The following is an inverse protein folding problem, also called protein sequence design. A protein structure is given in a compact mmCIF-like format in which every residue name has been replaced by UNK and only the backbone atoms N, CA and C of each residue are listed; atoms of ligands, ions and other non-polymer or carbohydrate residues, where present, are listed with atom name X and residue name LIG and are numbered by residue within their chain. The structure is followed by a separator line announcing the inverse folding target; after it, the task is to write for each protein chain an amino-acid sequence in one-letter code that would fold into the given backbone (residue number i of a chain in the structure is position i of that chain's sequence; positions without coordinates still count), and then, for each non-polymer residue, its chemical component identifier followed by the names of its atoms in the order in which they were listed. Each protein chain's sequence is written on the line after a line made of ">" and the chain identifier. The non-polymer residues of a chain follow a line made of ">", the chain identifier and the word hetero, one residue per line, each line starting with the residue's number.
data_IF_227658497779
#
_entry.id   IF_227658497779
#
_cell.length_a   1.000
_cell.length_b   1.000
_cell.length_c   1.000
_cell.angle_alpha   90.00
_cell.angle_beta   90.00
_cell.angle_gamma   90.00
#
_symmetry.space_group_name_H-M   'P 1'
#
loop_
_entity.id
_entity.type
_entity.pdbx_description
1 polymer ?
#
# COMPACT_ATOMS: atom_id res chain seq x y z
N UNK A 1 6.76 -28.13 3.02
CA UNK A 1 6.72 -26.78 2.38
C UNK A 1 5.77 -25.90 2.33
N UNK A 2 6.36 -24.46 2.33
CA UNK A 2 5.42 -23.66 2.32
C UNK A 2 4.31 -23.45 1.38
N UNK A 3 3.49 -22.60 2.24
CA UNK A 3 2.30 -22.28 1.15
C UNK A 3 2.35 -21.35 -0.09
N UNK A 4 1.74 -21.38 -0.62
CA UNK A 4 1.57 -20.30 -2.27
C UNK A 4 1.63 -18.72 -1.47
N UNK A 5 0.77 -18.72 -1.03
CA UNK A 5 0.32 -17.19 -0.34
C UNK A 5 -0.09 -17.55 1.28
N UNK A 6 0.06 -16.53 1.87
CA UNK A 6 0.04 -16.66 3.29
C UNK A 6 -0.41 -15.22 3.49
N UNK A 7 -1.75 -14.79 4.05
CA UNK A 7 -2.36 -13.43 4.06
C UNK A 7 -2.87 -13.22 5.94
N UNK A 8 -2.32 -12.26 6.57
CA UNK A 8 -2.39 -12.18 8.00
C UNK A 8 -3.65 -10.93 8.42
N UNK A 9 -3.79 -10.49 6.70
CA UNK A 9 -4.74 -8.92 7.33
C UNK A 9 -5.79 -9.05 8.21
N UNK A 10 -6.86 -10.20 7.64
CA UNK A 10 -7.61 -10.81 8.81
C UNK A 10 -7.37 -10.58 10.05
N UNK A 11 -6.32 -10.81 10.57
CA UNK A 11 -6.11 -10.87 12.24
C UNK A 11 -5.49 -10.07 12.89
N UNK A 12 -5.05 -8.55 11.55
CA UNK A 12 -4.96 -7.64 12.25
C UNK A 12 -5.66 -6.10 12.86
N UNK A 13 -5.39 -5.30 13.60
CA UNK A 13 -5.81 -4.74 14.12
C UNK A 13 -6.30 -3.57 12.90
N UNK A 14 -6.83 -1.95 13.12
CA UNK A 14 -7.22 -1.06 12.19
C UNK A 14 -5.81 -0.43 11.90
N UNK A 15 -5.68 -0.45 10.49
CA UNK A 15 -4.40 0.46 10.24
C UNK A 15 -4.42 1.86 10.74
N UNK A 16 -3.06 2.26 11.54
CA UNK A 16 -3.02 3.94 11.78
C UNK A 16 -2.72 4.79 10.91
N UNK A 17 -3.49 6.01 11.57
CA UNK A 17 -2.33 6.78 10.67
C UNK A 17 -1.18 7.76 11.41
N UNK A 18 -0.09 8.01 11.53
CA UNK A 18 1.28 8.53 11.94
C UNK A 18 1.16 9.82 11.84
N UNK A 19 0.25 10.28 10.79
CA UNK A 19 0.44 11.69 10.08
C UNK A 19 1.49 12.28 9.43
N UNK A 20 1.98 13.68 10.07
CA UNK A 20 3.56 14.36 10.03
C UNK A 20 4.68 13.88 11.14
N UNK A 21 4.17 12.94 12.03
CA UNK A 21 5.04 12.48 13.04
C UNK A 21 6.10 11.54 12.24
N UNK A 22 7.40 11.43 12.20
CA UNK A 22 8.75 10.57 12.02
C UNK A 22 8.39 9.38 13.00
N UNK A 23 7.27 8.98 13.25
CA UNK A 23 7.01 7.61 14.09
C UNK A 23 6.40 6.36 13.50
N UNK A 24 6.43 6.40 11.99
CA UNK A 24 6.63 4.95 11.35
C UNK A 24 7.06 3.63 11.90
N UNK A 25 8.89 3.30 13.04
CA UNK A 25 8.98 2.78 12.94
C UNK A 25 8.04 2.28 14.88
N UNK A 26 7.67 3.19 15.25
CA UNK A 26 6.71 2.95 16.26
C UNK A 26 5.72 2.11 15.69
N UNK A 27 5.07 2.57 14.62
CA UNK A 27 3.85 2.10 14.53
C UNK A 27 3.54 0.78 13.69
N UNK A 28 5.03 0.14 13.24
CA UNK A 28 5.14 -1.08 12.81
C UNK A 28 5.31 -1.68 13.28
N UNK A 29 6.11 -1.65 14.79
CA UNK A 29 6.69 -2.32 16.23
C UNK A 29 4.88 -2.58 16.78
N UNK A 30 4.22 -1.38 16.76
CA UNK A 30 2.98 -1.44 17.42
C UNK A 30 1.70 -2.14 16.77
N UNK A 31 2.09 -2.08 15.56
CA UNK A 31 0.95 -3.51 14.34
C UNK A 31 1.57 -4.66 14.97
N UNK A 32 2.77 -4.78 15.14
CA UNK A 32 3.08 -6.31 15.65
C UNK A 32 2.87 -7.22 16.90
N UNK A 33 3.02 -6.06 17.66
CA UNK A 33 2.67 -6.19 19.02
C UNK A 33 1.07 -6.18 19.18
N UNK A 34 0.32 -5.58 18.46
CA UNK A 34 -1.63 -5.63 18.97
C UNK A 34 -1.61 -6.84 17.91
N UNK A 35 -1.03 -7.43 17.15
CA UNK A 35 -1.37 -8.42 16.47
C UNK A 35 -1.12 -9.93 17.54
N UNK A 36 0.00 -10.12 17.42
CA UNK A 36 0.38 -11.06 18.96
C UNK A 36 -0.82 -10.87 19.88
N UNK A 37 -1.07 -9.95 20.65
CA UNK A 37 -1.40 -9.71 21.69
C UNK A 37 -3.30 -10.05 21.39
N UNK A 38 -3.98 -9.92 19.93
CA UNK A 38 -5.22 -10.20 19.58
C UNK A 38 -5.57 -11.73 19.64
N UNK A 39 -4.05 -12.01 18.41
CA UNK A 39 -4.18 -13.95 18.37
C UNK A 39 -4.47 -14.55 20.05
N UNK A 40 -3.77 -13.97 20.50
CA UNK A 40 -2.99 -14.80 21.83
C UNK A 40 -4.26 -14.76 22.77
N UNK A 41 -4.67 -13.76 22.85
CA UNK A 41 -5.97 -13.35 23.74
C UNK A 41 -7.02 -13.83 22.93
N UNK A 42 -7.35 -14.28 22.39
CA UNK A 42 -8.75 -14.45 21.62
C UNK A 42 -9.32 -12.61 21.41
N UNK A 43 -9.02 -11.66 21.07
CA UNK A 43 -9.33 -10.61 21.53
C UNK A 43 -10.46 -9.97 20.46
N UNK A 44 -11.94 -10.07 20.03
CA UNK A 44 -12.75 -9.91 19.41
C UNK A 44 -12.67 -8.03 18.95
N UNK A 45 -12.14 -7.41 20.04
CA UNK A 45 -11.69 -5.78 19.84
C UNK A 45 -10.15 -5.93 19.62
N UNK A 46 -10.19 -4.43 19.28
CA UNK A 46 -8.35 -4.22 18.80
C UNK A 46 -8.25 -3.45 20.00
N UNK A 47 -6.57 -4.19 20.53
CA UNK A 47 -6.04 -3.84 21.41
C UNK A 47 -5.09 -2.67 20.84
N UNK A 48 -5.25 -1.31 21.06
CA UNK A 48 -4.38 0.09 21.05
C UNK A 48 -3.07 -0.32 21.59
N UNK A 49 -2.15 0.17 21.35
CA UNK A 49 -0.21 0.45 22.26
C UNK A 49 -0.17 1.41 21.56
N UNK A 50 0.47 2.06 22.47
CA UNK A 50 0.59 3.76 22.57
C UNK A 50 1.70 4.24 21.52
N UNK A 51 1.53 4.30 20.30
CA UNK A 51 3.08 4.54 19.49
C UNK A 51 3.61 5.59 19.91
N UNK A 52 3.04 6.72 20.59
CA UNK A 52 4.06 7.66 21.04
C UNK A 52 4.69 7.54 22.58
N UNK A 53 4.58 6.39 22.97
CA UNK A 53 5.17 5.69 24.13
C UNK A 53 6.35 5.15 23.73
N UNK A 54 6.35 4.12 22.63
CA UNK A 54 7.29 3.44 22.06
C UNK A 54 8.14 4.60 21.15
N UNK A 55 7.31 5.57 20.37
CA UNK A 55 8.91 6.27 20.01
C UNK A 55 9.54 7.16 20.75
N UNK A 56 8.68 7.90 21.91
CA UNK A 56 9.44 8.38 22.89
C UNK A 56 10.57 7.06 23.49
N UNK A 57 10.36 6.05 23.52
CA UNK A 57 11.39 5.27 24.29
C UNK A 57 12.51 4.51 23.45
N UNK A 58 12.03 4.79 22.28
CA UNK A 58 12.86 4.63 21.15
C UNK A 58 14.22 5.31 20.83
N UNK A 59 13.63 7.03 20.72
CA UNK A 59 14.24 7.61 20.39
C UNK A 59 15.15 7.83 22.14
N UNK A 60 14.92 7.61 22.85
CA UNK A 60 15.43 8.13 23.97
C UNK A 60 16.89 7.13 24.18
N UNK A 61 16.46 6.28 23.94
CA UNK A 61 18.06 5.00 23.86
C UNK A 61 19.56 5.78 23.01
N UNK A 62 18.98 6.89 22.64
CA UNK A 62 19.70 7.61 21.53
C UNK A 62 20.05 9.19 22.17
N UNK A 63 19.36 9.93 22.84
CA UNK A 63 19.31 10.76 23.52
C UNK A 63 18.66 11.79 22.14
N UNK A 64 17.60 11.60 21.69
CA UNK A 64 16.95 12.02 20.78
C UNK A 64 15.57 12.48 21.16
N UNK A 65 15.31 12.15 21.73
CA UNK A 65 13.58 12.12 22.98
C UNK A 65 12.68 13.59 22.39
N UNK A 66 13.84 14.64 21.95
CA UNK A 66 13.25 16.22 22.08
C UNK A 66 13.63 16.31 20.25
N UNK A 67 13.73 15.85 19.60
CA UNK A 67 13.66 15.64 18.10
C UNK A 67 12.79 14.62 17.64
N UNK A 68 11.99 15.06 16.60
CA UNK A 68 11.47 13.88 15.22
C UNK A 68 12.27 13.30 14.44
N UNK A 69 13.18 12.38 14.81
CA UNK A 69 14.16 11.83 13.90
C UNK A 69 14.27 10.96 13.86
N UNK A 70 13.21 10.30 13.67
CA UNK A 70 12.74 9.08 13.84
C UNK A 70 13.29 8.00 14.47
N UNK A 71 13.01 6.89 14.71
CA UNK A 71 14.28 5.50 15.62
C UNK A 71 14.43 4.22 14.55
N UNK A 72 15.01 3.71 15.29
CA UNK A 72 15.61 2.48 14.61
C UNK A 72 14.60 1.33 15.46
N UNK A 73 14.69 0.42 14.34
CA UNK A 73 13.63 -0.79 14.92
C UNK A 73 14.10 -1.72 16.38
N UNK A 74 15.50 -1.94 15.99
CA UNK A 74 16.20 -2.75 17.17
C UNK A 74 16.02 -1.94 18.36
N UNK A 75 16.23 -0.52 18.88
CA UNK A 75 15.45 0.53 19.58
C UNK A 75 14.17 0.32 20.72
N UNK A 76 13.51 0.62 18.96
CA UNK A 76 11.52 -0.11 19.45
C UNK A 76 11.77 -1.06 20.26
N UNK A 77 12.02 -2.20 19.50
CA UNK A 77 12.22 -3.94 19.82
C UNK A 77 12.93 -3.53 21.42
N UNK A 78 13.96 -3.32 21.71
CA UNK A 78 14.73 -3.38 23.00
C UNK A 78 13.66 -2.67 23.93
N UNK A 79 12.75 -1.66 23.33
CA UNK A 79 11.98 -0.58 24.53
C UNK A 79 11.07 -1.51 24.81
N UNK A 80 10.36 -2.44 23.88
CA UNK A 80 9.40 -3.38 24.21
C UNK A 80 10.11 -4.36 25.55
N UNK A 81 10.96 -5.37 24.74
CA UNK A 81 11.74 -6.25 26.02
C UNK A 81 11.59 -5.65 27.51
N UNK A 82 12.04 -4.54 27.45
CA UNK A 82 12.86 -4.06 28.62
C UNK A 82 11.94 -3.29 29.60
N UNK A 83 11.19 -2.55 28.76
CA UNK A 83 10.22 -1.23 29.75
C UNK A 83 8.83 -2.15 29.56
N UNK A 84 8.26 -2.73 28.20
CA UNK A 84 7.05 -2.45 27.89
C UNK A 84 6.53 -0.91 27.15
N UNK A 85 5.01 -1.35 26.86
CA UNK A 85 4.36 -0.06 26.44
C UNK A 85 3.07 -0.43 27.06
N UNK A 86 2.45 0.81 26.92
CA UNK A 86 1.08 0.95 27.74
C UNK A 86 -0.12 1.17 26.68
N UNK A 87 -1.23 1.32 26.71
CA UNK A 87 -2.22 1.53 26.11
C UNK A 87 -2.42 2.56 25.52
N UNK A 88 -2.74 3.23 23.74
CA UNK A 88 -3.13 4.42 23.58
C UNK A 88 -4.21 5.35 24.39
N UNK A 89 -5.29 4.13 25.03
CA UNK A 89 -5.76 5.04 26.33
C UNK A 89 -5.02 5.84 27.52
N UNK A 90 -4.03 5.50 27.76
CA UNK A 90 -2.93 5.86 28.97
C UNK A 90 -1.84 6.95 28.15
N UNK A 91 -1.96 6.78 26.98
CA UNK A 91 -0.67 7.69 26.33
C UNK A 91 -1.32 8.01 25.12
N UNK A 92 -1.83 8.74 24.43
CA UNK A 92 -3.14 8.97 23.65
C UNK A 92 -1.77 9.46 22.59
N UNK A 93 -1.97 8.70 21.05
CA UNK A 93 -1.42 10.03 20.17
C UNK A 93 -1.95 11.29 19.79
N UNK A 94 -0.78 11.86 19.21
CA UNK A 94 -0.93 13.63 19.15
C UNK A 94 0.08 13.87 18.11
N UNK A 95 -0.33 14.51 17.06
CA UNK A 95 0.71 15.11 16.29
C UNK A 95 1.53 16.58 16.86
N UNK A 96 0.98 16.96 17.73
CA UNK A 96 1.14 18.03 18.77
C UNK A 96 2.81 18.05 19.12
N UNK A 97 3.50 19.21 18.95
CA UNK A 97 5.05 18.43 19.16
C UNK A 97 5.31 18.50 20.75
N UNK A 98 4.09 19.34 21.66
CA UNK A 98 4.46 19.72 22.71
C UNK A 98 4.04 17.75 23.64
N UNK A 99 3.14 17.39 22.63
CA UNK A 99 3.27 16.23 23.43
C UNK A 99 4.01 14.96 22.46
N UNK A 100 4.60 15.13 21.74
CA UNK A 100 5.15 14.13 21.01
C UNK A 100 6.93 13.95 21.40
N UNK A 101 7.29 15.28 21.88
CA UNK A 101 8.40 15.14 22.92
C UNK A 101 7.96 15.24 24.32
N UNK A 102 6.85 15.19 24.95
CA UNK A 102 6.86 14.97 26.56
C UNK A 102 7.28 13.66 26.98
N UNK A 103 7.77 13.50 28.03
CA UNK A 103 8.06 12.54 28.55
C UNK A 103 6.73 11.65 29.06
N UNK A 104 6.49 10.70 28.97
CA UNK A 104 5.50 9.59 29.13
C UNK A 104 5.12 9.86 30.62
N UNK A 105 3.87 9.41 31.08
CA UNK A 105 3.69 10.11 32.73
C UNK A 105 4.06 8.41 33.20
N UNK A 106 4.29 9.02 34.83
CA UNK A 106 4.72 7.36 35.61
C UNK A 106 3.84 6.54 35.61
N UNK A 107 2.44 6.66 35.51
CA UNK A 107 1.29 5.75 34.94
C UNK A 107 1.66 5.37 34.03
N UNK A 108 1.89 5.62 32.78
CA UNK A 108 2.15 5.04 31.25
C UNK A 108 3.38 4.17 31.60
N UNK A 109 4.39 4.45 32.47
CA UNK A 109 5.88 3.47 32.56
C UNK A 109 5.34 2.66 33.63
N UNK A 110 4.19 2.59 34.33
CA UNK A 110 4.07 1.32 35.34
C UNK A 110 2.96 0.83 34.73
N UNK A 111 2.06 1.09 33.66
CA UNK A 111 1.48 0.05 32.82
C UNK A 111 2.26 -0.49 32.15
N UNK A 112 3.17 0.08 31.15
CA UNK A 112 4.58 -0.44 30.44
C UNK A 112 4.94 -1.64 31.06
N UNK A 113 5.32 -1.62 32.28
CA UNK A 113 5.76 -2.86 33.14
C UNK A 113 5.34 -4.11 33.02
N UNK A 114 4.35 -4.40 32.68
CA UNK A 114 3.37 -5.23 32.74
C UNK A 114 3.24 -5.88 31.70
N UNK A 115 3.82 -5.33 30.33
CA UNK A 115 3.19 -5.47 28.96
C UNK A 115 4.16 -5.74 28.24
N UNK A 116 5.29 -6.42 28.62
CA UNK A 116 6.51 -6.84 28.12
C UNK A 116 6.41 -7.73 27.04
N UNK A 117 7.30 -7.46 26.06
CA UNK A 117 7.83 -8.77 24.83
C UNK A 117 8.46 -9.77 25.50
N UNK A 118 8.52 -11.19 25.38
CA UNK A 118 9.54 -11.91 25.53
C UNK A 118 10.52 -11.81 24.93
N UNK A 119 10.21 -12.24 23.83
CA UNK A 119 11.18 -12.66 22.96
C UNK A 119 11.13 -11.81 22.06
N UNK A 120 12.22 -11.62 20.77
CA UNK A 120 12.04 -11.10 19.28
C UNK A 120 13.47 -11.95 18.75
N UNK A 121 13.25 -11.32 17.43
CA UNK A 121 14.12 -12.33 17.18
C UNK A 121 14.70 -11.47 15.17
N UNK A 122 16.15 -10.93 15.30
CA UNK A 122 16.20 -10.59 13.72
C UNK A 122 16.57 -11.66 12.59
N UNK A 123 15.91 -11.64 11.46
CA UNK A 123 15.55 -12.03 10.38
C UNK A 123 16.63 -12.04 9.41
N UNK A 124 17.11 -13.08 8.56
CA UNK A 124 18.12 -12.68 7.17
C UNK A 124 16.92 -11.84 6.53
N UNK A 125 17.34 -10.94 5.77
CA UNK A 125 16.71 -10.55 4.68
C UNK A 125 16.87 -11.75 3.17
N UNK A 126 16.10 -12.70 3.55
CA UNK A 126 16.19 -13.42 2.42
C UNK A 126 14.14 -14.02 1.67
N UNK A 127 13.87 -14.44 0.90
CA UNK A 127 12.79 -14.32 0.18
C UNK A 127 12.38 -16.02 1.44
N UNK A 128 13.11 -17.28 1.49
CA UNK A 128 12.76 -18.37 2.40
C UNK A 128 12.88 -17.75 3.95
N UNK A 129 13.10 -17.26 4.50
CA UNK A 129 13.44 -16.89 5.95
C UNK A 129 11.85 -15.83 6.01
N UNK A 130 11.64 -15.00 5.11
CA UNK A 130 10.39 -14.03 4.98
C UNK A 130 9.40 -14.75 5.30
N UNK A 131 9.32 -15.60 4.35
CA UNK A 131 8.11 -16.54 3.77
C UNK A 131 7.64 -17.45 4.85
N UNK A 132 8.96 -18.61 5.55
CA UNK A 132 8.95 -19.29 6.60
C UNK A 132 8.23 -18.37 7.78
N UNK A 133 9.07 -17.31 8.36
CA UNK A 133 8.09 -16.61 9.71
C UNK A 133 6.81 -16.01 9.11
N UNK A 134 6.49 -15.79 7.94
CA UNK A 134 4.57 -15.14 7.56
C UNK A 134 4.30 -16.52 7.91
N UNK A 135 4.51 -17.83 7.03
CA UNK A 135 3.81 -19.40 7.51
C UNK A 135 3.76 -19.36 8.84
N UNK A 136 4.24 -19.19 9.51
CA UNK A 136 4.20 -19.38 11.42
C UNK A 136 3.87 -18.26 11.59
N UNK A 137 2.89 -17.45 11.67
CA UNK A 137 2.12 -16.34 11.59
C UNK A 137 3.08 -15.13 12.39
N UNK A 138 3.98 -14.93 12.25
CA UNK A 138 4.79 -13.99 12.57
C UNK A 138 5.13 -12.67 11.61
N UNK A 139 4.33 -11.76 11.74
CA UNK A 139 4.19 -10.15 10.95
C UNK A 139 5.98 -10.02 10.93
N UNK A 140 6.49 -9.34 10.11
CA UNK A 140 7.73 -8.74 9.96
C UNK A 140 8.35 -7.24 9.92
N UNK A 141 8.39 -6.73 10.74
CA UNK A 141 8.74 -5.14 10.96
C UNK A 141 10.40 -5.18 10.35
N UNK A 142 10.38 -4.36 9.38
CA UNK A 142 11.44 -3.65 8.06
C UNK A 142 11.61 -2.29 7.99
N UNK A 143 12.81 -1.82 7.58
CA UNK A 143 13.17 -0.56 7.24
C UNK A 143 13.99 -0.74 5.89
N UNK A 144 13.19 0.11 4.78
CA UNK A 144 13.58 0.25 3.41
C UNK A 144 13.62 1.58 2.97
N UNK A 145 14.11 1.77 1.43
CA UNK A 145 14.65 2.71 1.50
C UNK A 145 13.15 3.22 0.64
N UNK A 146 12.80 4.60 0.31
CA UNK A 146 11.48 4.77 -0.64
C UNK A 146 11.93 5.40 -1.51
N UNK A 147 11.24 5.64 -2.86
CA UNK A 147 11.42 6.14 -4.49
C UNK A 147 10.17 6.54 -4.68
N UNK A 148 10.16 7.81 -5.46
CA UNK A 148 9.72 8.52 -5.83
C UNK A 148 8.08 8.04 -6.24
N UNK A 149 8.47 6.69 -6.35
CA UNK A 149 7.55 5.61 -7.52
C UNK A 149 6.71 5.13 -6.36
N UNK A 150 6.94 5.25 -5.11
CA UNK A 150 6.14 4.73 -4.00
C UNK A 150 5.08 5.72 -3.45
N UNK A 151 4.94 6.58 -3.83
CA UNK A 151 4.53 7.89 -3.22
C UNK A 151 3.40 8.14 -4.47
N UNK A 152 3.61 7.78 -5.84
CA UNK A 152 2.90 7.85 -7.05
C UNK A 152 2.16 6.18 -7.23
N UNK A 153 1.27 5.76 -6.45
CA UNK A 153 0.89 4.52 -6.34
C UNK A 153 -0.34 4.47 -7.76
N UNK A 154 0.15 3.84 -8.93
CA UNK A 154 -0.74 3.94 -9.96
C UNK A 154 -1.73 3.63 -9.86
N UNK A 155 -1.82 2.18 -8.82
CA UNK A 155 -2.95 1.48 -8.26
C UNK A 155 -3.21 0.98 -7.21
N UNK A 156 -4.36 0.91 -6.29
CA UNK A 156 -4.77 1.28 -5.34
C UNK A 156 -3.68 -0.08 -4.54
N UNK A 157 -2.79 0.61 -3.92
CA UNK A 157 -1.70 -0.38 -2.63
C UNK A 157 -0.35 -1.25 -3.69
N UNK A 158 -0.77 -0.97 -4.82
CA UNK A 158 0.78 -1.45 -5.73
C UNK A 158 1.70 -0.65 -6.00
N UNK A 159 2.72 -0.83 -5.49
CA UNK A 159 4.15 -0.10 -5.66
C UNK A 159 4.80 -0.72 -6.41
N UNK A 160 5.45 0.50 -7.53
CA UNK A 160 6.21 -0.50 -8.57
C UNK A 160 7.24 -0.32 -8.12
N UNK A 161 8.44 -1.24 -9.11
CA UNK A 161 9.85 -1.41 -8.88
C UNK A 161 10.59 0.07 -9.43
N UNK A 162 11.41 0.71 -7.58
CA UNK A 162 11.87 2.04 -9.03
C UNK A 162 13.11 1.72 -9.82
N UNK A 163 12.64 2.52 -11.07
CA UNK A 163 13.43 2.49 -12.03
C UNK A 163 15.10 2.86 -11.81
N UNK A 164 16.05 1.96 -12.98
CA UNK A 164 17.77 2.65 -13.39
C UNK A 164 17.64 3.57 -13.16
N UNK A 165 17.17 4.43 -13.41
CA UNK A 165 17.12 6.60 -12.99
C UNK A 165 16.25 6.84 -11.95
N UNK A 166 15.58 5.94 -11.52
CA UNK A 166 15.43 6.43 -9.80
C UNK A 166 16.16 6.05 -9.13
N UNK A 167 16.72 4.60 -9.23
CA UNK A 167 17.57 4.45 -8.40
C UNK A 167 18.76 4.64 -8.31
N UNK A 168 19.09 5.62 -9.77
CA UNK A 168 20.61 6.40 -9.87
C UNK A 168 20.94 7.68 -9.15
N UNK A 169 19.12 8.21 -9.10
CA UNK A 169 19.10 9.55 -8.59
C UNK A 169 18.90 9.01 -6.92
N UNK A 170 18.80 8.10 -6.20
CA UNK A 170 18.73 7.79 -4.99
C UNK A 170 17.41 7.77 -4.21
N UNK A 171 17.36 7.16 -3.01
CA UNK A 171 15.95 7.18 -2.39
C UNK A 171 15.73 8.90 -2.01
N UNK A 172 14.43 8.55 -1.89
CA UNK A 172 14.02 9.99 -0.72
C UNK A 172 14.09 10.33 0.60
N UNK A 173 13.56 9.33 0.94
CA UNK A 173 13.58 9.00 2.40
C UNK A 173 13.66 7.53 2.92
N UNK A 174 13.77 7.09 4.07
CA UNK A 174 13.84 5.86 4.89
C UNK A 174 12.31 5.76 5.28
N UNK A 175 11.84 4.67 5.01
CA UNK A 175 10.73 4.28 6.15
C UNK A 175 10.14 2.72 6.49
N UNK A 176 9.62 2.33 8.18
CA UNK A 176 9.33 1.61 8.38
C UNK A 176 8.35 0.71 8.23
N UNK A 177 7.71 -0.46 8.14
CA UNK A 177 6.46 -0.79 7.36
C UNK A 177 6.14 -2.15 8.05
N UNK A 178 5.42 -2.86 8.05
CA UNK A 178 4.68 -4.07 8.92
C UNK A 178 4.59 -5.30 7.20
N UNK A 179 5.37 -5.96 7.44
CA UNK A 179 4.99 -7.66 5.95
C UNK A 179 3.74 -8.44 7.07
N UNK A 180 3.08 -8.14 6.18
CA UNK A 180 1.57 -9.38 7.13
C UNK A 180 0.97 -10.54 6.02
N UNK A 181 2.09 -10.91 4.77
CA UNK A 181 1.58 -12.06 4.05
C UNK A 181 2.81 -11.80 2.87
N UNK A 182 2.35 -13.12 1.95
CA UNK A 182 2.42 -12.87 0.92
C UNK A 182 2.25 -13.56 -0.29
N UNK A 183 2.53 -13.40 -1.71
CA UNK A 183 1.89 -14.08 -2.76
C UNK A 183 2.48 -14.53 -3.82
N UNK A 184 2.94 -15.83 -3.87
CA UNK A 184 4.13 -16.36 -5.05
C UNK A 184 3.58 -16.60 -6.76
N UNK A 185 2.22 -16.19 -6.74
CA UNK A 185 1.65 -15.59 -8.09
C UNK A 185 2.14 -14.35 -8.69
N UNK A 186 1.64 -13.36 -7.32
CA UNK A 186 1.82 -11.87 -8.44
C UNK A 186 3.61 -11.53 -7.59
N UNK A 187 4.43 -12.01 -7.30
CA UNK A 187 5.84 -12.35 -6.53
C UNK A 187 5.49 -10.82 -5.68
N UNK A 188 4.45 -10.90 -4.90
CA UNK A 188 4.20 -9.72 -3.57
C UNK A 188 4.76 -10.06 -2.79
N UNK A 189 4.92 -8.95 -1.44
CA UNK A 189 4.98 -9.04 -0.08
C UNK A 189 3.55 -8.13 0.24
N UNK A 190 2.83 -8.45 1.00
CA UNK A 190 1.33 -7.90 1.59
C UNK A 190 2.03 -6.94 2.63
N UNK A 191 1.99 -5.39 2.55
CA UNK A 191 2.70 -4.66 3.61
C UNK A 191 1.46 -3.92 3.93
N UNK A 192 1.29 -3.94 5.35
CA UNK A 192 0.77 -3.08 6.16
C UNK A 192 1.47 -1.72 6.42
N UNK A 193 1.01 -0.34 5.83
CA UNK A 193 1.42 1.08 6.00
C UNK A 193 1.03 1.68 7.38
N UNK A 194 1.66 3.19 7.71
CA UNK A 194 0.73 3.91 8.74
C UNK A 194 0.53 5.22 8.10
N UNK A 195 -0.33 5.11 7.10
CA UNK A 195 -0.80 6.18 6.81
C UNK A 195 -2.27 6.41 6.25
N UNK A 196 -2.94 5.70 7.21
CA UNK A 196 -3.92 5.72 7.61
C UNK A 196 -4.86 4.59 6.44
N UNK A 197 -6.03 4.69 6.28
CA UNK A 197 -6.97 3.10 5.83
C UNK A 197 -7.20 3.66 4.42
N UNK A 198 -7.73 5.03 4.31
CA UNK A 198 -7.38 5.09 3.09
C UNK A 198 -6.44 5.48 1.82
N UNK A 199 -5.00 5.21 2.43
CA UNK A 199 -3.92 5.29 1.56
C UNK A 199 -4.15 4.02 0.94
N UNK A 200 -3.39 3.57 -0.36
CA UNK A 200 -3.48 2.04 -0.72
C UNK A 200 -4.45 1.54 -0.89
N UNK A 201 -4.22 0.16 -0.74
CA UNK A 201 -5.32 -1.19 -0.27
C UNK A 201 -5.72 -0.64 0.87
N UNK A 202 -7.06 -0.04 1.53
CA UNK A 202 -7.35 -0.08 3.26
C UNK A 202 -6.41 0.50 3.99
N UNK A 203 -4.86 0.76 3.64
CA UNK A 203 -4.19 1.04 4.53
C UNK A 203 -2.45 -0.05 4.09
N UNK A 204 -2.86 -0.81 3.34
CA UNK A 204 -2.01 -1.69 2.76
C UNK A 204 -1.37 -1.55 1.58
N UNK A 205 -0.72 -1.99 1.15
CA UNK A 205 0.19 -2.29 -0.29
C UNK A 205 1.42 -3.32 -1.10
N UNK A 206 1.10 -3.42 -1.79
CA UNK A 206 1.38 -5.03 -2.31
C UNK A 206 3.22 -4.50 -2.82
N UNK A 207 4.34 -5.16 -2.30
CA UNK A 207 5.72 -4.33 -2.71
C UNK A 207 6.20 -5.74 -3.25
N UNK A 208 6.73 -5.52 -4.30
CA UNK A 208 7.54 -7.21 -5.05
C UNK A 208 8.88 -7.34 -4.42
N UNK A 209 8.93 -8.91 -4.32
CA UNK A 209 10.11 -10.02 -3.88
C UNK A 209 11.12 -8.84 -4.30
N UNK A 210 12.02 -8.34 -5.60
CA UNK A 210 12.70 -7.39 -5.67
C UNK A 210 12.84 -6.49 -5.38
N UNK A 211 12.16 -5.70 -5.25
CA UNK A 211 12.44 -4.45 -4.51
C UNK A 211 12.44 -4.70 -2.92
N UNK A 212 11.80 -5.62 -1.79
CA UNK A 212 11.94 -5.98 -0.76
C UNK A 212 13.21 -6.96 -0.30
N UNK A 213 13.73 -7.82 -1.43
CA UNK A 213 14.69 -8.34 -1.25
C UNK A 213 16.16 -8.05 -1.52
N UNK A 214 16.45 -6.40 -1.98
CA UNK A 214 17.22 -5.85 -2.70
C UNK A 214 17.85 -5.13 -1.32
N UNK A 215 19.41 -5.73 -0.96
CA UNK A 215 19.98 -5.28 0.00
C UNK A 215 20.23 -3.99 -0.03
N UNK A 216 20.40 -3.51 -1.47
CA UNK A 216 20.89 -1.89 -1.71
C UNK A 216 19.59 -0.90 -0.74
N UNK A 217 18.50 -1.26 -1.36
CA UNK A 217 17.05 -1.04 -0.56
C UNK A 217 16.30 -1.31 0.90
N UNK A 218 16.83 -2.56 1.09
CA UNK A 218 16.57 -3.28 2.60
C UNK A 218 17.82 -2.70 3.38
N UNK A 219 17.23 -1.90 4.42
CA UNK A 219 18.33 -1.64 5.56
C UNK A 219 18.84 -2.95 6.44
N UNK A 220 18.21 -4.50 6.28
CA UNK A 220 18.59 -5.32 7.30
C UNK A 220 18.28 -5.20 8.75
N UNK A 221 17.56 -4.29 9.06
CA UNK A 221 16.90 -3.88 10.38
C UNK A 221 15.45 -4.83 10.48
N UNK A 222 15.01 -5.97 10.42
CA UNK A 222 14.24 -6.51 10.04
C UNK A 222 14.09 -7.58 11.39
N UNK A 223 12.64 -7.14 11.78
CA UNK A 223 12.74 -7.92 13.14
C UNK A 223 11.17 -8.87 13.29
N UNK A 224 11.09 -10.35 14.16
CA UNK A 224 9.89 -10.55 14.35
C UNK A 224 9.84 -10.28 15.47
N UNK A 225 8.27 -10.78 16.78
CA UNK A 225 8.89 -10.60 17.61
C UNK A 225 7.62 -12.11 18.48
N UNK A 226 8.07 -12.77 18.60
CA UNK A 226 7.82 -13.94 19.43
C UNK A 226 7.50 -13.62 20.95
N UNK A 227 5.98 -13.89 21.09
CA UNK A 227 5.83 -13.77 22.56
C UNK A 227 5.36 -14.77 23.15
N UNK A 228 6.50 -15.81 23.85
CA UNK A 228 6.37 -16.57 24.79
C UNK A 228 5.57 -17.99 24.86
N UNK A 229 4.20 -17.37 24.11
CA UNK A 229 3.07 -19.35 24.40
C UNK A 229 3.18 -19.36 22.63
N UNK A 230 3.44 -20.69 22.31
CA UNK A 230 3.30 -21.27 20.97
C UNK A 230 2.33 -20.53 20.03
N UNK A 231 1.90 -19.73 19.23
CA UNK A 231 0.97 -19.57 18.80
C UNK A 231 1.26 -20.88 17.89
N UNK A 232 -0.45 -21.63 17.71
CA UNK A 232 -0.42 -22.61 17.29
C UNK A 232 -0.45 -21.87 15.68
N UNK A 233 -0.11 -22.93 14.39
CA UNK A 233 0.40 -22.45 13.05
C UNK A 233 -1.06 -22.23 12.66
N UNK A 234 -1.25 -20.83 12.31
CA UNK A 234 -1.48 -20.25 11.67
C UNK A 234 -2.14 -20.89 9.96
N UNK A 235 -2.41 -22.07 9.90
CA UNK A 235 -3.06 -22.79 8.92
C UNK A 235 -4.35 -21.98 7.96
N UNK A 236 -5.15 -21.27 9.21
CA UNK A 236 -5.99 -20.60 8.29
C UNK A 236 -5.70 -19.37 7.34
N UNK A 237 -4.33 -19.04 7.49
CA UNK A 237 -4.00 -17.71 6.51
C UNK A 237 -3.00 -18.69 5.19
N UNK A 238 -3.34 -19.80 5.22
CA UNK A 238 -2.81 -20.12 3.98
C UNK A 238 -3.63 -20.89 2.74
N UNK A 239 -2.84 -20.14 1.81
CA UNK A 239 -3.57 -20.49 0.94
C UNK A 239 -2.78 -21.28 -0.43
N UNK A 240 -3.47 -22.31 -0.93
CA UNK A 240 -2.28 -22.84 -1.79
C UNK A 240 -3.23 -23.03 -3.04
N UNK A 241 -4.56 -21.94 -4.04
CA UNK A 241 -4.83 -21.38 -4.50
C UNK A 241 -3.83 -20.71 -5.80
N UNK A 242 -3.84 -20.42 -6.60
CA UNK A 242 -3.27 -19.49 -7.83
C UNK A 242 -4.30 -18.08 -7.88
N UNK A 243 -5.13 -17.50 -7.12
CA UNK A 243 -5.65 -15.98 -7.18
C UNK A 243 -5.09 -15.09 -6.78
N UNK A 244 -5.06 -14.37 -7.36
CA UNK A 244 -3.52 -12.83 -7.56
C UNK A 244 -4.67 -11.85 -6.19
N UNK A 245 -3.77 -11.57 -5.60
CA UNK A 245 -4.33 -10.43 -4.31
C UNK A 245 -4.18 -8.75 -5.20
N UNK A 246 -4.22 -8.61 -6.19
CA UNK A 246 -4.16 -8.18 -7.30
C UNK A 246 -5.71 -8.53 -8.18
N UNK A 247 -6.17 -7.53 -8.51
CA UNK A 247 -7.38 -7.52 -9.01
C UNK A 247 -7.06 -7.30 -10.99
N UNK A 248 -7.46 -8.22 -11.61
CA UNK A 248 -7.25 -8.26 -12.92
C UNK A 248 -6.86 -7.22 -13.81
N UNK A 249 -7.80 -6.04 -13.55
CA UNK A 249 -7.38 -4.51 -14.50
C UNK A 249 -6.12 -3.93 -14.04
N UNK A 250 -6.02 -4.62 -12.72
CA UNK A 250 -4.79 -3.89 -11.68
C UNK A 250 -3.28 -5.01 -12.31
N UNK A 251 -3.30 -6.07 -12.88
CA UNK A 251 -2.11 -6.75 -13.16
C UNK A 251 -1.27 -5.86 -14.72
N UNK A 252 -2.08 -5.39 -15.47
CA UNK A 252 -1.43 -4.44 -16.83
C UNK A 252 0.07 -3.38 -15.85
N UNK A 253 -0.92 -2.61 -15.03
CA UNK A 253 0.05 -1.79 -14.71
C UNK A 253 1.22 -2.13 -13.61
N UNK A 254 0.66 -2.94 -12.78
CA UNK A 254 1.25 -3.73 -11.86
C UNK A 254 2.89 -4.08 -12.85
N UNK A 255 2.69 -5.13 -13.64
CA UNK A 255 3.70 -5.28 -14.58
C UNK A 255 4.75 -4.77 -15.28
N UNK A 256 3.90 -3.09 -15.22
CA UNK A 256 4.82 -1.95 -15.99
C UNK A 256 5.62 -1.58 -15.07
N UNK A 257 6.83 -1.27 -15.79
CA UNK A 257 8.28 -0.88 -15.08
C UNK A 257 8.41 0.95 -15.00
N UNK A 258 8.92 1.65 -14.24
CA UNK A 258 8.06 3.16 -13.63
C UNK A 258 9.38 3.57 -15.28
N UNK A 259 9.84 3.07 -15.73
CA UNK A 259 10.81 3.44 -16.76
C UNK A 259 9.69 3.70 -18.02
N UNK A 260 9.21 3.06 -18.33
CA UNK A 260 7.97 2.56 -19.19
C UNK A 260 6.93 3.30 -19.06
N UNK A 261 6.02 3.46 -17.49
CA UNK A 261 4.85 4.34 -17.44
C UNK A 261 5.40 6.14 -17.47
N UNK A 262 6.53 6.31 -17.04
CA UNK A 262 7.34 7.66 -17.39
C UNK A 262 7.15 7.88 -19.22
N UNK A 263 7.87 7.11 -19.92
CA UNK A 263 7.71 7.42 -21.32
C UNK A 263 6.32 7.23 -21.42
N UNK A 264 5.39 6.54 -21.67
CA UNK A 264 4.39 6.68 -21.49
C UNK A 264 3.08 7.83 -21.42
N UNK A 265 3.47 8.44 -19.99
CA UNK A 265 3.12 9.81 -19.53
C UNK A 265 3.73 10.86 -20.23
N UNK A 266 4.86 10.75 -20.51
CA UNK A 266 5.42 11.74 -21.60
C UNK A 266 4.97 11.77 -22.39
N UNK A 267 4.78 10.59 -23.36
CA UNK A 267 4.25 10.76 -24.59
C UNK A 267 2.78 11.09 -24.88
N UNK A 268 2.25 10.95 -23.92
CA UNK A 268 0.17 11.31 -23.50
C UNK A 268 0.39 12.67 -23.81
N UNK A 269 1.67 13.52 -22.95
CA UNK A 269 1.29 14.50 -22.93
C UNK A 269 0.40 15.84 -22.29
N UNK A 270 -0.43 16.19 -22.77
CA UNK A 270 -1.51 17.23 -22.21
C UNK A 270 -2.62 16.33 -22.03
N UNK A 271 -3.34 15.26 -22.03
CA UNK A 271 -4.23 14.24 -22.19
C UNK A 271 -3.57 12.93 -21.67
N UNK A 272 -3.60 13.10 -19.87
CA UNK A 272 -3.05 11.63 -19.52
C UNK A 272 -3.70 10.94 -19.51
N UNK A 273 -2.81 9.81 -19.06
CA UNK A 273 -4.15 7.95 -19.65
C UNK A 273 -5.53 8.29 -18.94
N UNK A 274 -6.23 9.01 -17.65
CA UNK A 274 -7.77 8.55 -17.77
C UNK A 274 -8.69 9.65 -18.38
N UNK A 275 -8.17 10.50 -18.44
CA UNK A 275 -8.31 11.49 -19.97
C UNK A 275 -8.64 11.24 -21.10
N UNK A 276 -7.68 10.23 -21.57
CA UNK A 276 -7.31 9.31 -23.02
C UNK A 276 -8.41 7.98 -22.97
N UNK A 277 -8.93 7.65 -21.88
CA UNK A 277 -9.74 6.51 -21.51
C UNK A 277 -11.30 7.35 -22.18
N UNK A 278 -11.16 8.24 -21.12
CA UNK A 278 -12.62 8.94 -21.07
C UNK A 278 -13.01 9.29 -22.72
N UNK A 279 -12.09 9.88 -23.97
CA UNK A 279 -12.27 9.78 -24.75
C UNK A 279 -12.30 9.14 -25.76
N UNK A 280 -12.22 7.32 -25.41
CA UNK A 280 -12.58 6.90 -25.96
C UNK A 280 -13.68 6.35 -25.88
N UNK A 281 -14.50 6.15 -24.56
CA UNK A 281 -15.69 6.36 -24.35
C UNK A 281 -16.37 6.96 -24.36
N UNK A 282 -16.42 8.01 -24.67
CA UNK A 282 -17.27 9.30 -25.14
C UNK A 282 -17.14 9.41 -26.46
N UNK A 283 -15.94 8.98 -27.59
CA UNK A 283 -16.33 8.62 -28.39
C UNK A 283 -17.34 6.94 -29.20
N UNK A 284 -17.42 6.62 -27.93
CA UNK A 284 -18.21 5.09 -28.04
C UNK A 284 -19.65 5.78 -28.19
N UNK A 285 -20.17 6.98 -26.96
CA UNK A 285 -21.30 7.74 -27.18
C UNK A 285 -21.56 8.57 -28.06
N UNK A 286 -20.72 8.62 -29.13
CA UNK A 286 -21.40 9.59 -30.17
C UNK A 286 -21.10 8.76 -31.75
N UNK A 287 -20.68 7.86 -31.42
CA UNK A 287 -20.38 6.84 -32.83
C UNK A 287 -21.31 6.75 -33.90
N UNK A 288 -22.26 6.88 -33.63
CA UNK A 288 -23.65 6.75 -34.24
C UNK A 288 -23.88 8.03 -35.20
N UNK A 289 -23.51 8.94 -34.64
CA UNK A 289 -24.46 10.31 -34.58
C UNK A 289 -25.62 11.29 -33.66
N UNK A 290 -25.98 10.24 -33.28
CA UNK A 290 -27.24 10.10 -32.38
C UNK A 290 -26.71 10.73 -30.80
N UNK A 291 -26.68 11.80 -30.04
CA UNK A 291 -26.47 11.50 -28.76
C UNK A 291 -27.47 11.36 -27.82
N UNK A 292 -27.59 9.87 -26.94
CA UNK A 292 -28.71 9.42 -26.33
C UNK A 292 -27.91 9.58 -25.06
N UNK A 293 -28.82 10.33 -24.27
CA UNK A 293 -29.05 10.39 -22.22
C UNK A 293 -28.75 9.26 -21.76
N UNK A 294 -29.09 8.03 -22.33
CA UNK A 294 -28.70 6.71 -21.77
C UNK A 294 -27.06 6.26 -22.45
N UNK A 295 -26.89 6.64 -23.52
CA UNK A 295 -25.45 6.33 -23.76
C UNK A 295 -24.55 6.90 -23.31
N UNK A 296 -25.34 8.40 -22.68
CA UNK A 296 -23.88 9.36 -22.02
C UNK A 296 -24.14 8.85 -20.44
N UNK A 297 -25.12 8.08 -19.96
CA UNK A 297 -25.14 7.64 -18.53
C UNK A 297 -24.33 6.55 -18.28
N UNK A 298 -24.59 5.51 -19.63
CA UNK A 298 -23.68 4.43 -19.68
C UNK A 298 -22.15 5.08 -19.60
N UNK A 299 -21.85 5.88 -20.56
CA UNK A 299 -20.69 5.85 -20.84
C UNK A 299 -19.67 6.76 -19.38
N UNK A 300 -20.44 7.62 -18.33
CA UNK A 300 -19.87 8.13 -17.16
C UNK A 300 -19.92 7.24 -16.37
N UNK A 301 -20.71 6.31 -16.30
CA UNK A 301 -20.56 5.20 -15.14
C UNK A 301 -19.19 4.13 -15.98
N UNK A 302 -19.15 3.98 -17.10
CA UNK A 302 -17.50 3.25 -17.26
C UNK A 302 -16.38 4.40 -17.02
N UNK A 303 -16.38 5.38 -17.12
CA UNK A 303 -15.53 6.11 -16.75
C UNK A 303 -15.36 6.41 -15.66
N UNK A 304 -16.50 6.40 -14.68
CA UNK A 304 -16.43 6.20 -12.99
C UNK A 304 -15.38 4.89 -12.77
N UNK A 305 -15.83 4.17 -13.19
CA UNK A 305 -15.51 2.11 -12.86
C UNK A 305 -14.03 2.24 -13.10
N UNK A 306 -13.68 3.28 -14.41
CA UNK A 306 -12.44 3.17 -14.76
C UNK A 306 -11.11 3.89 -13.78
N UNK A 307 -11.87 5.03 -13.57
CA UNK A 307 -10.86 6.09 -12.83
C UNK A 307 -10.92 5.85 -11.36
N UNK A 308 -11.77 5.16 -10.82
CA UNK A 308 -11.69 4.44 -9.67
C UNK A 308 -10.46 3.25 -9.83
N UNK A 309 -10.87 2.00 -10.53
CA UNK A 309 -10.21 0.92 -10.84
C UNK A 309 -8.64 1.46 -10.92
N UNK A 310 -8.31 2.11 -11.62
CA UNK A 310 -7.05 3.01 -12.32
C UNK A 310 -6.48 4.32 -10.77
N UNK A 311 -7.03 4.34 -9.86
CA UNK A 311 -6.95 5.13 -8.34
C UNK A 311 -6.94 6.59 -9.13
N UNK A 312 -7.61 6.83 -9.74
CA UNK A 312 -7.85 8.78 -10.26
C UNK A 312 -9.58 8.72 -9.58
N UNK A 313 -9.48 8.88 -8.26
CA UNK A 313 -10.64 8.78 -7.60
C UNK A 313 -11.29 10.17 -7.20
N UNK A 314 -10.22 11.28 -7.30
CA UNK A 314 -10.42 12.91 -6.93
C UNK A 314 -11.01 13.08 -8.63
N UNK A 315 -10.79 12.50 -9.40
CA UNK A 315 -11.28 13.21 -10.84
C UNK A 315 -12.89 12.80 -10.84
N UNK A 316 -13.40 14.00 -11.17
CA UNK A 316 -15.06 13.71 -11.45
C UNK A 316 -15.28 13.00 -12.62
N UNK A 317 -15.89 11.97 -12.89
CA UNK A 317 -16.37 11.19 -14.18
C UNK A 317 -17.36 12.63 -15.04
N UNK A 318 -18.08 13.01 -14.82
CA UNK A 318 -19.16 13.68 -15.72
C UNK A 318 -18.03 14.84 -16.15
N UNK A 319 -17.56 15.45 -15.23
CA UNK A 319 -16.35 16.04 -15.92
C UNK A 319 -14.96 15.79 -16.74
N UNK A 320 -14.84 14.61 -16.56
CA UNK A 320 -13.96 13.74 -17.46
C UNK A 320 -15.06 13.65 -19.26
N UNK A 321 -15.53 13.60 -19.17
CA UNK A 321 -16.56 12.79 -20.27
C UNK A 321 -17.28 14.15 -21.03
N UNK A 322 -17.23 15.66 -20.14
CA UNK A 322 -17.54 16.92 -20.69
C UNK A 322 -16.40 17.37 -21.35
N UNK A 323 -15.45 17.29 -20.62
CA UNK A 323 -13.73 17.47 -21.54
C UNK A 323 -13.55 16.97 -22.52
N UNK A 324 -13.68 15.29 -22.22
CA UNK A 324 -13.42 14.45 -23.58
C UNK A 324 -14.54 15.14 -24.63
N UNK A 325 -15.26 15.49 -24.55
CA UNK A 325 -16.32 15.60 -25.79
C UNK A 325 -16.17 16.67 -26.31
N UNK A 326 -15.52 17.95 -25.94
CA UNK A 326 -14.99 19.06 -26.01
C UNK A 326 -13.42 18.91 -27.26
N UNK A 327 -12.53 18.09 -26.43
CA UNK A 327 -11.30 17.46 -27.21
C UNK A 327 -11.27 16.99 -28.30
N UNK A 328 -12.83 16.39 -28.36
CA UNK A 328 -12.99 15.61 -29.68
C UNK A 328 -13.44 16.23 -31.08
N UNK A 329 -14.16 17.34 -30.85
CA UNK A 329 -14.27 18.35 -31.75
C UNK A 329 -13.53 19.07 -31.64
N UNK A 330 -12.88 19.74 -31.08
CA UNK A 330 -11.45 20.40 -31.65
C UNK A 330 -10.45 19.79 -31.76
N UNK A 331 -10.11 18.19 -31.77
CA UNK A 331 -9.16 17.30 -32.34
C UNK A 331 -9.25 15.88 -32.92
N UNK A 332 -9.96 16.42 -34.32
CA UNK A 332 -9.87 15.15 -35.53
C UNK A 332 -8.89 13.68 -35.06
N UNK A 333 -7.57 14.11 -34.77
CA UNK A 333 -6.50 13.09 -34.91
C UNK A 333 -6.41 12.76 -33.33
N UNK A 334 -7.19 13.29 -32.02
CA UNK A 334 -6.53 12.82 -30.80
C UNK A 334 -7.01 11.42 -30.70
N UNK A 335 -8.03 10.66 -31.12
CA UNK A 335 -8.87 9.29 -30.70
C UNK A 335 -7.85 8.20 -31.43
N UNK A 336 -7.14 8.54 -32.86
CA UNK A 336 -6.36 7.71 -33.83
C UNK A 336 -4.98 8.05 -32.97
N UNK A 337 -4.01 9.20 -32.08
CA UNK A 337 -3.07 9.07 -31.76
C UNK A 337 -3.92 8.46 -30.01
N UNK A 338 -4.66 8.18 -29.24
CA UNK A 338 -4.85 7.64 -28.08
C UNK A 338 -4.97 6.27 -28.28
N UNK A 339 -5.28 5.51 -29.38
CA UNK A 339 -4.92 3.78 -30.17
C UNK A 339 -3.85 3.47 -30.38
N UNK A 340 -3.17 4.62 -31.08
CA UNK A 340 -1.81 4.09 -31.27
C UNK A 340 -1.20 4.08 -29.65
N UNK A 341 -1.00 4.96 -28.91
CA UNK A 341 -0.31 5.10 -27.72
C UNK A 341 -1.04 3.89 -26.51
N UNK A 342 -2.26 3.22 -26.56
CA UNK A 342 -2.99 2.54 -25.97
C UNK A 342 -2.58 1.00 -26.73
N UNK A 343 -2.46 0.77 -27.75
CA UNK A 343 -1.63 -0.05 -28.56
C UNK A 343 -0.31 -0.42 -28.61
N UNK A 344 0.61 0.84 -27.92
CA UNK A 344 2.04 0.27 -27.71
C UNK A 344 1.85 0.17 -26.78
N UNK A 345 1.70 0.61 -25.11
CA UNK A 345 1.40 0.24 -24.14
C UNK A 345 0.99 -0.88 -22.99
N UNK A 346 -0.87 -1.19 -23.81
CA UNK A 346 -1.13 -1.96 -22.96
C UNK A 346 -1.35 -3.45 -23.96
N UNK A 347 -1.76 -4.59 -23.02
CA UNK A 347 -1.63 -5.71 -23.05
C UNK A 347 -2.97 -6.16 -24.45
N UNK A 348 -2.83 -7.44 -24.90
CA UNK A 348 -4.33 -7.29 -25.80
C UNK A 348 -5.23 -7.88 -24.47
N UNK A 349 -5.03 -8.15 -23.40
CA UNK A 349 -6.02 -8.04 -22.58
C UNK A 349 -7.00 -6.97 -21.75
N UNK A 350 -6.20 -6.03 -21.71
CA UNK A 350 -6.78 -4.47 -20.65
C UNK A 350 -7.02 -3.90 -22.33
N UNK A 351 -6.39 -3.79 -23.51
CA UNK A 351 -7.04 -3.12 -25.02
C UNK A 351 -8.16 -4.42 -25.46
N UNK A 352 -9.11 -5.45 -24.90
CA UNK A 352 -10.19 -6.15 -25.02
C UNK A 352 -11.18 -5.76 -24.18
N UNK A 353 -10.99 -5.32 -22.70
CA UNK A 353 -11.44 -5.27 -22.03
C UNK A 353 -12.25 -3.85 -22.26
N UNK A 354 -11.29 -2.76 -22.78
CA UNK A 354 -11.61 -1.55 -23.02
C UNK A 354 -12.47 -1.32 -24.50
N UNK A 355 -12.00 -2.12 -25.40
CA UNK A 355 -12.96 -2.38 -26.84
C UNK A 355 -14.43 -2.94 -25.66
N UNK A 356 -14.69 -3.59 -25.37
CA UNK A 356 -15.41 -4.45 -25.04
C UNK A 356 -16.94 -3.36 -23.79
N UNK A 357 -16.17 -2.36 -23.08
CA UNK A 357 -16.83 -1.61 -22.58
C UNK A 357 -17.37 -0.49 -23.29
N UNK A 358 -16.24 -0.01 -24.75
CA UNK A 358 -17.28 0.85 -25.58
C UNK A 358 -18.19 0.24 -26.59
N UNK A 359 -18.46 -0.89 -26.70
CA UNK A 359 -19.35 -1.81 -27.54
C UNK A 359 -20.40 -1.79 -26.43
N UNK A 360 -20.07 -1.71 -25.20
CA UNK A 360 -21.64 -1.77 -24.05
C UNK A 360 -21.93 -0.30 -24.06
N UNK A 361 -21.39 0.65 -24.44
CA UNK A 361 -21.74 2.35 -24.59
C UNK A 361 -22.38 2.21 -25.59
N UNK A 362 -22.00 2.02 -26.99
CA UNK A 362 -22.60 2.40 -28.31
C UNK A 362 -23.46 1.41 -28.60
N UNK A 363 -24.00 0.54 -27.32
CA UNK A 363 -25.13 -0.19 -27.58
C UNK A 363 -26.40 -0.51 -26.62
N UNK A 364 -26.03 1.30 -25.66
CA UNK A 364 -27.28 1.18 -24.78
C UNK A 364 -28.38 1.54 -25.24
N UNK A 365 -28.80 2.22 -26.43
CA UNK A 365 -29.98 2.18 -26.70
C UNK A 365 -30.52 1.64 -27.49
N UNK A 366 -30.48 0.54 -27.91
CA UNK A 366 -30.35 -0.87 -28.49
C UNK A 366 -31.00 -1.64 -27.48
N UNK A 367 -31.34 -1.57 -26.50
CA UNK A 367 -32.23 -2.69 -24.97
C UNK A 367 -32.83 -1.93 -24.50
#
# INVERSE_FOLDING_TARGET
>A
QLPKKVDLRPYMTRVEDQGQVGSCTANAVAGAYEYLVKKNQGLEDDYDVSRLFIYYGARAKQGNEKKDSGSAISDAVSLLEETGACSEYTWPYSEQKSVVFAKPSKEAFEEASRHKITEAEIIPTTLQAWKSALAEGFPIIFGISLFKSFDNQRKRGFVPNPSSTEAARGSHSSHAMLCVGYSDVDRVFIVRNSWGDRWGDNGYCYISYDYIMNKKYNHGDTWIIRDAEEVEGNEDSWFDDDESVLTDLNEEFANMDEETWEEMNERMGDYPFPHRLGLLFTAAAIVDGEFSEEEQEVAIEHIGNALELFGYDDLDPEGVFEYASEVIDENENILNETVELFGEYLSGEALATILQQMREIAGADEL
#
